data_IF_830178588314
#
_entry.id   IF_830178588314
#
_cell.length_a   1.000
_cell.length_b   1.000
_cell.length_c   1.000
_cell.angle_alpha   90.00
_cell.angle_beta   90.00
_cell.angle_gamma   90.00
#
_symmetry.space_group_name_H-M   'P 1'
#
loop_
_entity.id
_entity.type
_entity.pdbx_description
1 polymer ?
#
# COMPACT_ATOMS: atom_id res chain seq x y z
N UNK A 1 66.23 62.17 -8.36
CA UNK A 1 65.20 61.80 -7.63
C UNK A 1 64.42 60.67 -8.39
N UNK A 2 64.14 59.37 -8.38
CA UNK A 2 62.96 58.92 -8.85
C UNK A 2 61.80 58.93 -8.52
N UNK A 3 61.17 59.17 -9.59
CA UNK A 3 59.27 58.41 -9.20
C UNK A 3 58.74 57.99 -10.81
N UNK A 4 58.56 56.62 -10.52
CA UNK A 4 57.72 56.32 -11.89
C UNK A 4 56.64 55.38 -11.38
N UNK A 5 55.51 56.12 -11.33
CA UNK A 5 54.22 55.25 -10.44
C UNK A 5 53.76 54.02 -12.13
N UNK A 6 53.91 52.82 -11.26
CA UNK A 6 52.99 51.92 -11.70
C UNK A 6 51.99 51.44 -10.96
N UNK A 7 50.92 51.54 -11.98
CA UNK A 7 49.65 51.28 -11.42
C UNK A 7 49.92 49.63 -11.61
N UNK A 8 49.75 49.01 -10.72
CA UNK A 8 48.74 47.49 -10.46
C UNK A 8 47.26 47.12 -10.60
N UNK A 9 46.93 46.85 -11.86
CA UNK A 9 45.42 46.63 -12.14
C UNK A 9 45.14 45.45 -11.52
N UNK A 10 45.05 44.84 -10.44
CA UNK A 10 44.55 43.46 -9.97
C UNK A 10 43.06 43.13 -10.24
N UNK A 11 43.08 42.33 -11.27
CA UNK A 11 41.79 41.52 -11.93
C UNK A 11 41.61 40.38 -10.46
N UNK A 12 40.84 41.08 -10.04
CA UNK A 12 39.58 40.39 -8.42
C UNK A 12 39.40 39.29 -9.34
N UNK A 13 39.41 38.37 -10.12
CA UNK A 13 38.54 36.76 -10.82
C UNK A 13 37.77 36.54 -9.56
N UNK A 14 36.59 36.86 -9.29
CA UNK A 14 35.72 36.60 -8.67
C UNK A 14 34.88 35.07 -9.04
N UNK A 15 35.51 33.77 -8.80
CA UNK A 15 35.78 32.46 -8.97
C UNK A 15 34.05 32.44 -8.17
N UNK A 16 32.92 32.58 -8.54
CA UNK A 16 31.80 31.96 -7.94
C UNK A 16 31.86 30.60 -8.17
N UNK A 17 32.43 30.00 -7.01
CA UNK A 17 31.96 28.54 -6.95
C UNK A 17 30.65 28.31 -6.11
N UNK A 18 29.42 28.32 -7.15
CA UNK A 18 28.10 28.55 -6.45
C UNK A 18 28.12 26.86 -5.93
N UNK A 19 27.66 27.11 -4.44
CA UNK A 19 27.53 25.40 -3.90
C UNK A 19 26.08 24.64 -4.53
N UNK A 20 26.86 23.96 -5.59
CA UNK A 20 25.94 22.60 -6.32
C UNK A 20 24.86 22.13 -5.25
N UNK A 21 24.10 22.50 -4.54
CA UNK A 21 23.31 22.07 -3.58
C UNK A 21 22.80 20.86 -3.90
N UNK A 22 23.00 19.52 -3.82
CA UNK A 22 22.98 18.42 -4.08
C UNK A 22 21.43 18.38 -3.17
N UNK A 23 20.08 18.35 -4.49
CA UNK A 23 18.95 17.94 -3.81
C UNK A 23 18.60 16.48 -3.38
N UNK A 24 17.63 16.47 -1.97
CA UNK A 24 17.96 15.24 -1.11
C UNK A 24 16.55 14.93 -0.77
N UNK A 25 16.20 13.53 -1.49
CA UNK A 25 14.55 12.99 -1.01
C UNK A 25 14.45 12.69 0.74
N UNK A 26 13.60 13.04 1.44
CA UNK A 26 13.25 13.39 2.40
C UNK A 26 14.19 14.74 2.24
N UNK A 27 13.00 16.04 2.41
CA UNK A 27 13.68 17.54 2.20
C UNK A 27 14.84 17.54 3.28
N UNK A 28 15.90 17.92 2.78
CA UNK A 28 16.96 18.29 4.07
C UNK A 28 17.69 16.82 4.28
N UNK A 29 17.35 15.94 3.73
CA UNK A 29 18.51 14.31 4.08
C UNK A 29 19.48 14.21 3.28
N UNK A 30 20.14 13.17 3.88
CA UNK A 30 21.46 12.41 3.14
C UNK A 30 21.40 12.09 1.83
N UNK A 31 22.08 11.66 0.72
CA UNK A 31 22.17 10.21 0.38
C UNK A 31 22.77 9.24 1.21
N UNK A 32 21.81 8.01 0.95
CA UNK A 32 22.24 7.00 1.95
C UNK A 32 22.71 6.12 0.61
N UNK A 33 23.48 5.61 0.34
CA UNK A 33 24.10 5.30 -0.80
C UNK A 33 24.36 3.67 -0.82
N UNK A 34 24.32 3.03 0.31
CA UNK A 34 24.35 1.64 0.73
C UNK A 34 23.46 1.23 2.20
N UNK A 35 22.03 1.75 1.95
CA UNK A 35 21.41 1.76 3.46
C UNK A 35 20.47 0.30 2.45
N UNK A 36 20.84 -1.10 3.13
CA UNK A 36 20.54 -2.38 3.28
C UNK A 36 19.01 -2.59 3.59
N UNK A 37 18.12 -1.44 3.88
CA UNK A 37 16.89 -1.79 4.49
C UNK A 37 15.87 -1.11 3.39
N UNK A 38 15.95 0.14 2.63
CA UNK A 38 14.81 0.63 2.31
C UNK A 38 15.12 0.25 0.66
N UNK A 39 13.93 -0.16 0.27
CA UNK A 39 13.54 -0.57 -0.84
C UNK A 39 12.57 0.67 -1.97
N UNK A 40 12.88 0.75 -2.97
CA UNK A 40 11.75 1.55 -3.67
C UNK A 40 11.06 0.13 -4.14
N UNK A 41 9.73 0.89 -4.38
CA UNK A 41 8.49 0.18 -5.06
C UNK A 41 7.79 0.71 -6.09
N UNK A 42 7.55 0.25 -7.24
CA UNK A 42 7.13 0.35 -8.37
C UNK A 42 5.96 0.17 -8.69
N UNK A 43 4.86 0.41 -8.99
CA UNK A 43 3.72 0.08 -9.02
C UNK A 43 2.62 0.63 -10.43
N UNK A 44 2.31 -0.49 -10.94
CA UNK A 44 1.68 0.10 -12.37
C UNK A 44 -0.12 -0.44 -12.05
N UNK A 45 -0.48 0.47 -12.36
CA UNK A 45 -1.60 0.11 -11.95
C UNK A 45 -2.50 0.62 -13.44
N UNK A 46 -3.61 0.35 -13.82
CA UNK A 46 -4.40 0.09 -15.04
C UNK A 46 -4.40 1.50 -15.82
N UNK A 47 -4.30 2.60 -14.99
CA UNK A 47 -4.42 3.55 -15.93
C UNK A 47 -3.09 4.71 -15.26
N UNK A 48 -2.19 4.46 -14.12
CA UNK A 48 -1.42 5.42 -14.10
C UNK A 48 0.72 4.46 -13.35
N UNK A 49 1.39 5.03 -13.48
CA UNK A 49 2.44 4.34 -12.64
C UNK A 49 2.85 5.13 -11.47
N UNK A 50 2.77 4.54 -10.47
CA UNK A 50 3.19 5.65 -9.22
C UNK A 50 4.34 4.67 -8.31
N UNK A 51 5.47 5.32 -7.87
CA UNK A 51 6.35 4.97 -6.77
C UNK A 51 6.17 5.18 -5.46
N UNK A 52 6.30 4.41 -4.81
CA UNK A 52 6.49 4.09 -2.97
C UNK A 52 8.13 3.99 -2.37
N UNK A 53 8.34 4.30 -0.96
CA UNK A 53 9.03 3.52 -0.48
C UNK A 53 9.02 2.47 0.44
N UNK A 54 9.54 1.17 0.87
CA UNK A 54 9.06 0.15 1.59
C UNK A 54 10.96 -0.02 2.33
N UNK A 55 10.69 -1.07 3.37
CA UNK A 55 11.21 -1.47 4.25
C UNK A 55 11.38 -3.30 3.69
N UNK A 56 13.02 -3.75 3.47
CA UNK A 56 13.18 -4.92 3.50
C UNK A 56 13.67 -5.91 4.92
N UNK A 57 12.05 -6.69 5.26
CA UNK A 57 11.83 -7.40 6.43
C UNK A 57 12.57 -8.51 6.52
N UNK A 58 12.52 -9.22 5.37
CA UNK A 58 13.41 -10.48 5.04
C UNK A 58 13.83 -10.55 3.43
N UNK A 59 14.52 -11.98 2.96
CA UNK A 59 14.76 -11.69 1.90
C UNK A 59 13.93 -11.49 0.92
N UNK A 60 12.61 -12.25 1.09
CA UNK A 60 10.91 -12.28 0.20
C UNK A 60 10.17 -11.10 0.96
N UNK A 61 10.47 -10.44 1.77
CA UNK A 61 9.34 -9.80 2.40
C UNK A 61 9.76 -8.28 2.36
N UNK A 62 8.84 -7.27 2.08
CA UNK A 62 8.86 -5.64 2.14
C UNK A 62 7.77 -5.47 3.23
N UNK A 63 7.57 -4.76 4.02
CA UNK A 63 6.76 -3.65 4.17
C UNK A 63 6.81 -2.55 3.90
N UNK A 64 5.43 -2.01 3.47
CA UNK A 64 5.47 -0.28 3.35
C UNK A 64 3.70 0.06 3.43
N UNK A 65 3.58 1.06 3.21
CA UNK A 65 2.25 1.89 3.73
C UNK A 65 1.58 1.23 3.02
N UNK A 66 0.06 0.70 3.38
CA UNK A 66 -1.09 0.05 2.49
C UNK A 66 -1.99 1.17 1.70
N UNK A 67 -1.97 2.37 1.83
CA UNK A 67 -2.32 3.65 1.12
C UNK A 67 -1.14 3.33 -0.33
N UNK A 68 0.15 3.08 -0.22
CA UNK A 68 0.76 2.65 -1.30
C UNK A 68 0.06 1.76 -2.88
N UNK A 69 -0.16 0.73 -1.64
CA UNK A 69 -1.26 -0.49 -2.78
C UNK A 69 -2.40 0.05 -3.30
N UNK A 70 -3.18 0.42 -2.00
CA UNK A 70 -4.79 0.79 -2.23
C UNK A 70 -4.92 2.18 -2.33
N UNK A 71 -4.05 3.01 -2.74
CA UNK A 71 -3.86 5.13 -2.59
C UNK A 71 -5.33 5.23 -3.86
N UNK A 72 -6.08 5.74 -3.89
CA UNK A 72 -6.98 6.02 -3.01
C UNK A 72 -8.01 7.44 -3.03
N UNK A 73 -9.25 6.81 -2.74
CA UNK A 73 -10.42 8.30 -3.56
C UNK A 73 -11.46 7.35 -3.88
N UNK A 74 -13.00 7.46 -3.58
CA UNK A 74 -13.94 7.17 -3.71
C UNK A 74 -14.36 7.04 -5.08
N UNK A 75 -13.68 8.05 -5.82
CA UNK A 75 -13.31 8.37 -7.69
C UNK A 75 -12.95 7.01 -8.22
N UNK A 76 -12.18 6.03 -7.79
CA UNK A 76 -11.35 5.18 -8.64
C UNK A 76 -11.35 3.65 -8.27
N UNK A 77 -12.68 3.24 -8.27
CA UNK A 77 -12.97 1.77 -7.85
C UNK A 77 -12.64 0.95 -9.11
N UNK A 78 -12.16 1.30 -10.13
CA UNK A 78 -11.05 0.40 -11.09
C UNK A 78 -10.13 0.32 -10.99
N UNK A 79 -9.42 0.70 -10.57
CA UNK A 79 -7.60 0.92 -10.50
C UNK A 79 -6.97 -0.94 -10.11
N UNK A 80 -7.10 -1.48 -10.71
CA UNK A 80 -6.64 -2.93 -10.37
C UNK A 80 -4.86 -2.59 -11.00
N UNK A 81 -4.07 -3.24 -9.85
CA UNK A 81 -2.17 -3.55 -9.70
C UNK A 81 -2.42 -4.29 -10.81
N UNK A 82 -2.02 -3.71 -11.89
CA UNK A 82 -1.60 -5.12 -12.90
C UNK A 82 0.10 -5.42 -12.77
N UNK A 83 1.28 -4.78 -12.52
CA UNK A 83 2.25 -5.09 -11.97
C UNK A 83 2.76 -4.29 -10.36
N UNK A 84 3.65 -5.18 -9.60
CA UNK A 84 3.75 -4.65 -8.69
C UNK A 84 5.86 -4.95 -8.55
N UNK A 85 6.88 -4.02 -8.24
CA UNK A 85 8.13 -4.53 -8.51
C UNK A 85 8.97 -3.51 -7.13
N UNK A 86 9.90 -4.82 -6.81
CA UNK A 86 10.44 -3.80 -5.89
C UNK A 86 12.49 -4.13 -5.97
N UNK A 87 13.16 -2.88 -6.29
CA UNK A 87 14.34 -2.57 -6.54
C UNK A 87 15.06 -3.33 -5.18
N UNK A 88 16.40 -3.63 -5.24
CA UNK A 88 17.36 -4.54 -3.74
C UNK A 88 17.22 -3.19 -3.42
N UNK A 89 17.84 -3.21 -1.67
CA UNK A 89 18.24 -2.28 -1.36
C UNK A 89 18.92 -1.59 -1.64
N UNK A 90 18.62 -0.15 -1.34
CA UNK A 90 19.64 1.00 -1.38
C UNK A 90 20.04 1.45 -2.68
N UNK A 91 19.21 0.72 -4.03
CA UNK A 91 19.79 0.84 -5.33
C UNK A 91 19.60 2.38 -5.83
N UNK A 92 20.15 3.07 -6.85
CA UNK A 92 19.79 4.06 -7.76
C UNK A 92 18.17 3.74 -8.21
N UNK A 93 17.21 4.92 -7.79
CA UNK A 93 15.79 4.83 -8.50
C UNK A 93 15.62 4.57 -9.88
N UNK A 94 16.48 4.85 -10.49
CA UNK A 94 16.35 4.83 -12.04
C UNK A 94 17.54 3.59 -12.61
N UNK A 95 17.87 2.26 -11.35
CA UNK A 95 18.49 1.52 -11.74
C UNK A 95 18.54 0.76 -13.00
N UNK A 96 19.24 -0.53 -13.01
CA UNK A 96 18.49 -1.45 -14.14
C UNK A 96 17.27 -2.01 -13.46
N UNK A 97 15.90 -1.75 -14.41
CA UNK A 97 14.83 -2.42 -13.91
C UNK A 97 14.86 -3.89 -14.18
N UNK A 98 15.83 -4.54 -14.59
CA UNK A 98 15.86 -5.78 -14.67
C UNK A 98 16.21 -6.63 -13.21
N UNK A 99 17.09 -5.73 -12.70
CA UNK A 99 17.09 -6.69 -10.90
C UNK A 99 15.80 -6.12 -10.15
N UNK A 100 14.63 -5.90 -10.43
CA UNK A 100 13.71 -5.84 -9.82
C UNK A 100 12.86 -6.74 -9.71
N UNK A 101 12.23 -7.55 -8.58
CA UNK A 101 11.90 -8.41 -8.22
C UNK A 101 10.13 -8.14 -8.02
N UNK A 102 9.70 -9.07 -8.80
CA UNK A 102 8.14 -9.25 -8.82
C UNK A 102 7.50 -9.70 -7.98
N UNK A 103 6.49 -8.39 -7.21
CA UNK A 103 5.57 -9.00 -6.50
C UNK A 103 4.18 -10.09 -6.36
N UNK A 104 4.41 -11.29 -5.51
CA UNK A 104 3.71 -12.38 -5.97
C UNK A 104 2.43 -11.99 -5.24
N UNK A 105 2.11 -11.67 -3.59
CA UNK A 105 0.79 -11.28 -2.91
C UNK A 105 1.22 -10.08 -2.18
N UNK A 106 0.12 -9.75 -1.62
CA UNK A 106 0.39 -8.88 -1.07
C UNK A 106 -0.43 -8.78 0.48
N UNK A 107 -0.34 -8.85 1.49
CA UNK A 107 -1.53 -8.96 2.97
C UNK A 107 -1.38 -7.33 3.59
N UNK A 108 -2.57 -7.13 3.53
CA UNK A 108 -2.93 -6.03 3.82
C UNK A 108 -3.40 -5.59 5.25
N UNK A 109 -2.85 -4.75 6.04
CA UNK A 109 -3.42 -4.44 7.36
C UNK A 109 -4.43 -3.42 7.89
N UNK A 110 -5.27 -3.55 6.76
CA UNK A 110 -6.53 -2.46 7.56
C UNK A 110 -7.48 -3.16 8.31
N UNK A 111 -7.69 -2.15 9.60
CA UNK A 111 -8.81 -2.77 9.99
C UNK A 111 -9.75 -1.35 10.50
N UNK A 112 -10.87 -0.68 9.80
CA UNK A 112 -11.26 0.02 10.60
C UNK A 112 -11.03 1.71 9.46
N UNK A 113 -10.56 1.92 8.91
CA UNK A 113 -10.21 3.29 7.63
C UNK A 113 -9.58 4.03 7.87
N UNK A 114 -8.32 3.24 9.03
CA UNK A 114 -7.21 3.70 9.14
C UNK A 114 -6.27 3.21 8.22
N UNK A 115 -5.05 4.15 7.68
CA UNK A 115 -4.14 4.36 7.17
C UNK A 115 -3.24 3.31 8.15
N UNK A 116 -2.69 1.76 7.40
CA UNK A 116 -2.34 0.98 7.96
C UNK A 116 -0.93 0.63 7.05
N UNK A 117 -0.49 -0.74 7.24
CA UNK A 117 0.57 -1.25 6.25
C UNK A 117 0.28 -2.42 5.64
N UNK A 118 1.34 -2.66 4.74
CA UNK A 118 0.87 -3.57 3.59
C UNK A 118 2.46 -4.70 3.36
N UNK A 119 2.10 -6.31 3.40
CA UNK A 119 3.03 -6.71 3.55
C UNK A 119 3.48 -7.14 1.76
N UNK A 120 4.91 -7.18 1.65
CA UNK A 120 4.73 -8.16 -0.37
C UNK A 120 5.36 -8.75 -0.12
N UNK A 121 5.04 -10.05 -0.60
CA UNK A 121 5.98 -11.25 -0.64
C UNK A 121 6.59 -11.15 -1.84
N UNK A 122 7.69 -11.25 -1.93
CA UNK A 122 8.71 -11.29 -3.65
C UNK A 122 8.81 -12.31 -3.87
N UNK A 123 8.82 -12.50 -5.64
CA UNK A 123 9.31 -13.77 -6.43
C UNK A 123 10.32 -14.29 -6.17
N UNK A 124 11.88 -14.04 -6.44
CA UNK A 124 13.16 -13.81 -5.51
C UNK A 124 13.55 -13.17 -4.39
N UNK A 125 14.37 -13.69 -3.55
CA UNK A 125 15.16 -13.11 -2.95
C UNK A 125 15.79 -12.06 -2.94
N UNK A 126 16.14 -10.79 -2.60
CA UNK A 126 16.43 -9.83 -2.82
C UNK A 126 17.61 -10.07 -1.67
N UNK A 127 19.00 -9.53 -1.60
CA UNK A 127 20.63 -9.32 -0.97
C UNK A 127 19.46 -8.55 0.05
N UNK A 128 19.79 -9.35 1.54
CA UNK A 128 19.87 -9.19 3.09
C UNK A 128 20.73 -9.27 3.88
N UNK A 129 21.07 -8.03 4.32
CA UNK A 129 22.58 -7.83 5.24
C UNK A 129 22.33 -7.80 6.76
N UNK A 130 21.31 -8.00 7.42
CA UNK A 130 20.87 -7.85 8.77
C UNK A 130 19.80 -8.61 9.15
N UNK A 131 19.26 -8.87 10.30
CA UNK A 131 18.18 -9.25 10.74
C UNK A 131 17.42 -7.71 11.33
N UNK A 132 16.31 -7.76 11.09
CA UNK A 132 15.27 -6.69 11.10
C UNK A 132 14.63 -7.09 11.83
N UNK A 133 14.03 -6.68 13.31
CA UNK A 133 13.63 -7.07 14.08
C UNK A 133 12.25 -5.87 14.25
N UNK A 134 11.10 -5.79 14.69
CA UNK A 134 10.12 -4.99 14.68
C UNK A 134 10.00 -4.46 16.21
N UNK A 135 10.12 -3.26 16.63
CA UNK A 135 10.02 -2.88 17.52
C UNK A 135 8.42 -3.45 18.49
N UNK A 136 8.56 -3.60 19.53
CA UNK A 136 7.19 -4.12 20.45
C UNK A 136 6.94 -2.14 21.05
N UNK A 137 5.96 -2.53 21.53
CA UNK A 137 5.39 -1.41 22.67
C UNK A 137 6.17 -0.87 23.51
N UNK A 138 7.16 -1.90 24.25
CA UNK A 138 8.05 -1.81 25.39
C UNK A 138 9.21 -0.94 24.89
N UNK A 139 9.25 -1.17 23.56
CA UNK A 139 11.04 -0.42 22.83
C UNK A 139 10.15 1.17 22.03
N UNK A 140 9.03 1.07 21.62
CA UNK A 140 8.62 2.75 21.33
C UNK A 140 8.34 3.27 22.38
N UNK A 141 7.86 2.96 23.84
CA UNK A 141 8.12 3.38 25.27
C UNK A 141 9.51 3.78 25.46
N UNK A 142 10.53 3.14 25.51
CA UNK A 142 12.05 3.45 25.19
C UNK A 142 11.99 4.23 24.74
N UNK A 143 11.94 4.49 23.17
CA UNK A 143 12.97 4.97 22.47
C UNK A 143 12.15 6.91 22.75
N UNK A 144 10.95 6.45 23.23
CA UNK A 144 10.21 8.16 23.35
C UNK A 144 10.76 8.76 24.30
N UNK A 145 10.53 7.77 26.04
CA UNK A 145 10.78 8.57 27.11
C UNK A 145 12.37 8.55 26.97
N UNK A 146 13.53 8.09 26.62
CA UNK A 146 15.30 8.46 27.30
C UNK A 146 15.23 9.34 25.41
N UNK A 147 13.84 9.51 24.51
CA UNK A 147 14.44 10.62 23.59
C UNK A 147 15.44 10.09 22.67
N UNK A 148 15.42 8.48 22.41
CA UNK A 148 16.31 8.29 21.79
C UNK A 148 16.59 8.61 19.92
N UNK A 149 17.37 9.02 19.63
CA UNK A 149 17.45 9.37 18.30
C UNK A 149 17.34 7.81 17.27
N UNK A 150 16.03 8.36 15.79
CA UNK A 150 15.60 7.71 15.25
C UNK A 150 15.98 7.82 13.95
N UNK A 151 15.64 6.62 12.87
CA UNK A 151 16.33 6.72 11.32
C UNK A 151 14.86 7.09 10.33
N UNK A 152 15.07 8.02 9.52
CA UNK A 152 14.18 7.42 8.69
C UNK A 152 14.52 7.73 7.29
N UNK A 153 14.29 7.13 6.46
CA UNK A 153 14.42 6.97 4.53
C UNK A 153 13.72 6.82 3.85
N UNK A 154 14.22 7.02 2.73
CA UNK A 154 12.86 6.87 1.75
C UNK A 154 13.58 7.03 0.23
N UNK A 155 12.70 7.22 -0.67
CA UNK A 155 13.42 7.33 -2.42
C UNK A 155 12.11 8.30 -2.46
N UNK A 156 11.41 9.14 -1.87
CA UNK A 156 10.26 10.54 -2.11
C UNK A 156 11.11 11.64 -2.93
N UNK A 157 10.16 12.81 -2.84
CA UNK A 157 9.78 13.58 -3.09
C UNK A 157 11.21 14.13 -2.18
N UNK A 158 12.12 15.73 -2.52
CA UNK A 158 13.32 16.04 -1.86
C UNK A 158 12.86 17.41 -1.91
N UNK A 159 12.57 18.16 -2.72
CA UNK A 159 11.78 19.55 -2.52
C UNK A 159 10.14 19.51 -2.34
N UNK A 160 10.38 20.63 -1.37
CA UNK A 160 8.83 20.82 -1.00
C UNK A 160 7.62 21.90 -1.98
N UNK A 161 8.31 22.21 -2.42
CA UNK A 161 7.65 22.98 -3.54
C UNK A 161 8.22 22.71 -5.37
N UNK A 162 8.81 21.26 -5.42
CA UNK A 162 8.85 20.91 -6.86
C UNK A 162 9.02 19.45 -6.58
N UNK A 163 8.75 19.08 -8.01
CA UNK A 163 8.99 17.56 -7.86
C UNK A 163 10.30 17.05 -8.22
N UNK A 164 11.12 17.07 -7.46
CA UNK A 164 12.64 16.70 -7.34
C UNK A 164 12.66 15.56 -7.24
N UNK A 165 13.30 14.36 -7.63
CA UNK A 165 14.04 13.45 -7.05
C UNK A 165 15.36 13.37 -7.01
N UNK A 166 15.79 12.29 -6.07
CA UNK A 166 17.14 11.79 -6.35
C UNK A 166 17.57 10.38 -6.69
N UNK A 167 18.83 10.23 -7.30
CA UNK A 167 19.05 9.31 -7.76
C UNK A 167 18.85 7.77 -6.28
N UNK A 168 19.39 8.51 -5.10
CA UNK A 168 19.70 7.07 -4.18
C UNK A 168 18.60 7.72 -3.12
N UNK A 169 18.64 6.71 -2.52
CA UNK A 169 17.41 6.76 -1.22
C UNK A 169 18.34 7.87 0.21
N UNK A 170 18.02 8.42 0.69
CA UNK A 170 18.04 9.20 1.30
C UNK A 170 17.55 9.19 2.93
N UNK A 171 18.19 9.88 4.01
CA UNK A 171 18.20 9.58 5.31
C UNK A 171 18.27 10.32 5.84
N UNK A 172 17.33 10.74 7.18
CA UNK A 172 17.65 11.74 7.98
C UNK A 172 17.30 10.90 9.53
N UNK A 173 17.87 11.79 10.55
CA UNK A 173 17.33 11.81 11.77
C UNK A 173 16.31 12.26 12.20
N UNK A 174 15.53 11.32 13.27
CA UNK A 174 14.17 11.79 13.98
C UNK A 174 13.96 11.59 15.09
N UNK A 175 13.29 11.99 16.21
CA UNK A 175 12.87 12.08 17.55
C UNK A 175 11.06 11.68 17.60
N UNK A 176 11.24 10.25 18.36
CA UNK A 176 9.59 9.89 18.41
C UNK A 176 8.80 10.68 19.63
N UNK A 177 7.72 11.25 19.21
CA UNK A 177 7.16 11.97 20.44
C UNK A 177 5.82 11.71 20.82
N UNK A 178 5.24 11.40 21.06
CA UNK A 178 3.68 10.68 22.05
C UNK A 178 2.91 12.42 21.98
N UNK A 179 1.99 12.73 20.89
CA UNK A 179 0.66 13.83 21.22
C UNK A 179 -0.19 13.26 22.08
N UNK A 180 -0.79 13.70 22.89
CA UNK A 180 -1.70 13.26 23.91
C UNK A 180 -3.11 13.04 23.16
N UNK A 181 -3.13 14.19 22.24
CA UNK A 181 -4.84 14.58 21.30
C UNK A 181 -5.13 13.69 19.99
N UNK A 182 -4.35 12.41 19.80
CA UNK A 182 -4.58 12.22 18.57
C UNK A 182 -3.66 10.74 18.65
N UNK A 183 -4.54 9.87 18.84
CA UNK A 183 -4.53 8.06 18.29
C UNK A 183 -3.15 7.58 17.69
N UNK A 184 -2.33 8.32 17.12
CA UNK A 184 -1.22 8.00 16.25
C UNK A 184 0.05 8.64 16.47
N UNK A 185 1.08 7.52 16.44
CA UNK A 185 2.39 7.98 16.84
C UNK A 185 2.89 8.45 15.73
N UNK A 186 3.84 9.56 16.51
CA UNK A 186 4.41 10.43 15.27
C UNK A 186 5.83 10.70 15.74
N UNK A 187 6.66 11.65 14.49
CA UNK A 187 7.79 11.83 14.79
C UNK A 187 8.19 12.98 14.05
N UNK A 188 9.38 13.56 14.94
CA UNK A 188 9.80 14.93 14.47
C UNK A 188 10.99 15.01 14.47
N UNK A 189 11.72 15.91 13.18
CA UNK A 189 13.25 15.53 12.50
C UNK A 189 13.26 17.53 12.58
N UNK A 190 14.14 18.05 12.54
CA UNK A 190 14.98 19.36 12.02
C UNK A 190 16.52 19.18 11.34
N UNK A 191 16.79 19.76 9.93
CA UNK A 191 15.72 20.47 9.26
C UNK A 191 14.77 19.58 8.61
N UNK A 192 15.21 18.00 8.53
CA UNK A 192 14.88 17.16 7.60
C UNK A 192 12.84 17.05 7.55
N UNK A 193 12.25 16.76 6.60
CA UNK A 193 11.13 15.92 6.71
C UNK A 193 10.78 14.67 5.54
N UNK A 194 10.10 14.20 5.45
CA UNK A 194 9.65 13.29 4.49
C UNK A 194 8.53 14.25 3.67
N UNK A 195 8.47 13.84 2.27
CA UNK A 195 8.16 14.01 1.37
C UNK A 195 7.36 13.00 0.56
N UNK A 196 6.38 13.38 -0.32
CA UNK A 196 5.11 12.18 -1.01
C UNK A 196 6.46 11.71 -2.00
N UNK A 197 6.08 10.09 -1.81
CA UNK A 197 6.93 9.10 -2.37
C UNK A 197 7.68 8.22 -0.94
N UNK A 198 7.75 8.95 0.15
CA UNK A 198 8.65 8.47 0.88
C UNK A 198 7.34 7.43 1.71
N UNK A 199 6.43 7.48 1.72
CA UNK A 199 5.40 6.68 1.93
C UNK A 199 5.76 4.69 1.86
N UNK A 200 5.95 4.44 3.00
CA UNK A 200 5.89 3.08 2.95
C UNK A 200 7.49 2.99 3.60
N UNK A 201 8.53 4.06 3.58
CA UNK A 201 9.85 4.16 3.90
C UNK A 201 9.97 3.60 5.35
N UNK A 202 11.07 3.00 6.01
CA UNK A 202 11.19 2.40 7.17
C UNK A 202 11.56 4.06 8.27
N UNK A 203 10.88 4.03 9.00
CA UNK A 203 11.29 4.50 10.76
C UNK A 203 11.98 3.47 11.55
N UNK A 204 13.38 3.75 11.93
CA UNK A 204 14.18 2.58 12.61
C UNK A 204 14.85 2.99 13.23
N UNK A 205 15.83 2.05 14.20
CA UNK A 205 16.91 2.20 14.44
C UNK A 205 17.93 1.49 14.65
N UNK A 206 18.97 1.84 14.20
CA UNK A 206 20.18 1.07 13.77
C UNK A 206 20.66 0.78 14.98
N UNK A 207 21.26 -0.63 15.32
CA UNK A 207 21.58 -1.04 16.71
C UNK A 207 23.24 -2.05 16.08
N UNK A 208 23.83 -2.48 16.91
CA UNK A 208 24.85 -3.03 16.90
C UNK A 208 24.95 -4.20 15.37
N UNK A 209 23.93 -5.18 15.94
CA UNK A 209 23.83 -6.20 14.89
C UNK A 209 22.29 -6.76 14.44
N UNK A 210 21.85 -5.14 14.70
CA UNK A 210 20.31 -5.74 13.87
C UNK A 210 19.59 -4.36 14.09
N UNK A 211 18.78 -4.11 13.52
CA UNK A 211 17.90 -3.07 12.95
C UNK A 211 16.45 -3.42 13.44
N UNK A 212 16.24 -2.03 14.46
CA UNK A 212 15.00 -2.35 15.14
C UNK A 212 13.76 -1.66 14.55
N UNK A 213 13.30 -2.49 13.04
CA UNK A 213 12.24 -1.28 12.75
C UNK A 213 11.01 -1.00 13.28
N UNK A 214 10.62 0.35 13.86
CA UNK A 214 9.43 0.87 14.50
C UNK A 214 8.08 1.18 13.86
N UNK A 215 8.23 1.36 12.38
CA UNK A 215 7.45 1.57 11.56
C UNK A 215 7.87 1.64 10.27
N UNK A 216 6.66 2.15 9.38
CA UNK A 216 6.77 2.62 8.07
C UNK A 216 6.13 4.07 8.01
N UNK A 217 6.75 4.81 7.10
CA UNK A 217 6.41 6.30 6.91
C UNK A 217 4.97 6.44 5.88
N UNK A 218 3.98 7.04 6.48
CA UNK A 218 2.49 6.83 6.16
C UNK A 218 2.23 7.92 4.70
N UNK A 219 3.15 8.91 5.25
CA UNK A 219 3.04 9.98 4.53
C UNK A 219 3.26 11.10 4.97
N UNK A 220 3.39 12.48 4.71
CA UNK A 220 3.17 13.51 5.27
C UNK A 220 1.69 14.19 5.52
N UNK A 221 1.48 14.24 6.74
CA UNK A 221 0.00 14.46 7.80
C UNK A 221 -0.25 16.20 6.99
N UNK A 222 0.27 16.68 6.81
CA UNK A 222 0.40 18.27 6.75
C UNK A 222 0.93 18.87 5.93
N UNK A 223 0.57 18.34 4.14
CA UNK A 223 1.09 19.47 3.44
C UNK A 223 -0.33 20.54 2.82
N UNK A 224 0.10 21.70 2.98
CA UNK A 224 -0.67 22.37 2.10
C UNK A 224 -0.92 22.34 0.75
N UNK A 225 -2.14 23.17 0.04
CA UNK A 225 -2.55 22.29 -1.08
C UNK A 225 -1.59 22.16 -2.38
N UNK A 226 -0.01 22.92 -2.16
CA UNK A 226 0.84 23.33 -2.64
C UNK A 226 2.34 22.86 -2.36
N UNK A 227 2.07 21.90 -1.71
CA UNK A 227 3.38 21.53 -0.38
C UNK A 227 3.77 19.63 -0.85
N UNK A 228 4.86 19.50 -1.25
CA UNK A 228 5.54 17.96 -0.94
C UNK A 228 5.85 17.41 -0.32
N UNK A 229 5.83 17.99 0.78
CA UNK A 229 6.87 17.78 2.04
C UNK A 229 6.17 18.21 3.41
N UNK A 230 6.15 17.41 4.28
CA UNK A 230 5.30 17.85 5.64
C UNK A 230 5.63 19.34 6.07
N UNK A 231 5.28 20.23 6.25
CA UNK A 231 5.04 21.62 6.95
C UNK A 231 5.92 21.40 8.17
N UNK A 232 6.56 22.16 8.56
CA UNK A 232 6.97 22.69 10.50
C UNK A 232 5.58 23.47 10.62
N UNK A 233 4.81 22.65 11.81
CA UNK A 233 3.85 23.27 12.19
C UNK A 233 4.65 23.65 13.78
N UNK A 234 4.06 24.97 13.96
CA UNK A 234 4.24 25.46 15.54
C UNK A 234 3.28 24.64 15.96
N UNK A 235 3.17 23.79 16.58
CA UNK A 235 2.39 22.87 17.60
C UNK A 235 1.79 24.47 18.20
N UNK A 236 0.08 24.87 18.32
CA UNK A 236 -1.03 25.76 18.99
C UNK A 236 -0.46 25.18 20.86
N UNK A 237 0.52 25.92 21.54
CA UNK A 237 0.74 25.86 22.95
C UNK A 237 2.13 25.30 23.36
N UNK A 238 2.82 24.53 22.39
CA UNK A 238 4.66 24.11 22.51
C UNK A 238 5.14 25.40 22.23
N UNK A 239 5.44 26.38 23.09
CA UNK A 239 6.44 27.25 23.57
C UNK A 239 7.51 26.71 24.55
N UNK A 240 8.94 26.48 23.52
CA UNK A 240 10.11 26.65 23.90
C UNK A 240 11.08 26.19 22.89
N UNK A 241 11.99 27.12 22.26
CA UNK A 241 13.01 27.53 21.85
C UNK A 241 13.64 27.10 20.48
N UNK A 242 13.57 28.63 19.86
CA UNK A 242 14.67 28.43 18.63
C UNK A 242 15.07 27.17 16.97
N UNK A 243 13.91 26.12 17.37
CA UNK A 243 13.87 25.14 16.00
C UNK A 243 12.37 24.61 15.61
N UNK A 244 12.15 24.76 14.40
CA UNK A 244 10.63 24.75 13.69
C UNK A 244 10.94 23.15 13.62
N UNK A 245 10.13 22.47 13.46
CA UNK A 245 10.20 20.96 13.49
C UNK A 245 9.47 20.61 12.50
N UNK A 246 9.66 19.48 11.60
CA UNK A 246 8.39 19.04 10.52
C UNK A 246 8.13 17.92 11.59
N UNK A 247 6.79 18.10 11.18
CA UNK A 247 6.28 16.77 12.05
C UNK A 247 5.51 15.67 10.91
N UNK A 248 5.37 14.36 11.42
CA UNK A 248 5.14 12.93 10.39
C UNK A 248 4.66 11.74 11.46
N UNK A 249 3.80 11.41 10.51
CA UNK A 249 2.97 9.98 10.92
C UNK A 249 3.45 8.71 10.64
N UNK A 250 3.83 7.44 11.26
CA UNK A 250 4.28 6.27 11.32
C UNK A 250 3.24 5.35 11.05
N UNK A 251 3.31 3.90 10.66
CA UNK A 251 2.40 3.20 11.46
C UNK A 251 3.11 2.01 12.01
N UNK A 252 2.66 1.64 13.19
CA UNK A 252 3.22 0.72 14.17
C UNK A 252 3.11 -0.42 13.43
N UNK A 253 4.42 -1.65 13.57
CA UNK A 253 3.63 -2.85 13.24
C UNK A 253 4.06 -3.93 14.33
N UNK A 254 3.75 -3.39 15.48
CA UNK A 254 3.72 -4.13 16.48
C UNK A 254 2.18 -4.69 16.61
N UNK A 255 1.33 -3.58 15.95
CA UNK A 255 -0.56 -4.21 16.13
C UNK A 255 -0.78 -6.05 16.11
N UNK A 256 -1.54 -6.43 16.81
CA UNK A 256 -1.62 -7.74 16.29
C UNK A 256 -2.39 -8.03 14.98
N UNK A 257 -2.82 -7.06 14.12
CA UNK A 257 -3.20 -6.99 13.14
C UNK A 257 -1.60 -7.28 12.44
N UNK A 258 -0.79 -6.57 12.38
CA UNK A 258 0.66 -6.43 11.99
C UNK A 258 1.12 -7.72 12.34
N UNK A 259 1.13 -8.33 13.16
CA UNK A 259 2.19 -9.09 13.21
C UNK A 259 1.60 -10.35 12.97
N UNK A 260 0.07 -10.68 12.91
CA UNK A 260 -1.28 -11.63 11.69
C UNK A 260 -0.44 -11.32 10.47
N UNK A 261 -0.49 -9.99 9.78
CA UNK A 261 -0.60 -9.87 8.43
C UNK A 261 0.79 -10.45 8.10
N UNK A 262 1.76 -9.77 9.00
CA UNK A 262 3.66 -10.74 8.56
C UNK A 262 3.13 -12.49 8.63
N UNK A 263 3.11 -12.76 9.98
CA UNK A 263 3.23 -14.10 9.70
C UNK A 263 2.32 -14.62 8.75
N UNK A 264 1.35 -14.55 8.18
CA UNK A 264 0.55 -15.04 6.34
C UNK A 264 1.42 -14.76 5.47
N UNK A 265 2.56 -13.50 5.45
CA UNK A 265 3.41 -13.14 4.59
C UNK A 265 4.40 -14.12 4.65
N UNK A 266 4.98 -14.46 5.69
CA UNK A 266 6.19 -15.62 6.05
C UNK A 266 5.61 -16.96 5.91
N UNK A 267 4.26 -17.44 6.23
CA UNK A 267 3.86 -18.68 5.79
C UNK A 267 3.92 -19.43 4.49
N UNK A 268 3.09 -18.32 3.64
CA UNK A 268 3.33 -17.94 2.51
C UNK A 268 4.91 -18.33 1.64
N UNK A 269 6.01 -17.52 2.36
CA UNK A 269 7.52 -17.48 1.26
C UNK A 269 7.96 -19.29 1.99
N UNK A 270 7.26 -19.50 3.47
CA UNK A 270 7.68 -21.07 3.66
C UNK A 270 6.93 -22.42 2.95
N UNK A 271 5.66 -21.90 2.43
CA UNK A 271 5.05 -23.09 1.82
C UNK A 271 5.60 -22.94 -0.14
N UNK A 272 6.04 -21.82 -0.47
CA UNK A 272 6.53 -22.02 -1.30
C UNK A 272 7.97 -22.75 -1.79
N UNK A 273 8.81 -22.30 -1.03
CA UNK A 273 9.81 -23.41 -0.78
C UNK A 273 9.66 -24.95 -0.69
N UNK A 274 8.24 -25.86 -0.25
CA UNK A 274 7.75 -27.24 -0.39
C UNK A 274 7.89 -27.28 -1.51
N UNK A 275 7.04 -26.84 -2.81
CA UNK A 275 6.71 -26.71 -3.82
C UNK A 275 7.12 -26.10 -5.11
N UNK A 276 7.82 -26.76 -6.31
CA UNK A 276 8.28 -25.93 -7.55
C UNK A 276 8.52 -27.18 -8.76
N UNK A 277 7.23 -27.04 -9.82
CA UNK A 277 7.83 -27.57 -11.39
C UNK A 277 6.67 -26.35 -11.60
N UNK A 278 7.30 -25.40 -12.28
CA UNK A 278 6.70 -24.32 -12.89
C UNK A 278 5.75 -24.37 -13.66
N UNK A 279 5.79 -24.95 -14.52
CA UNK A 279 4.82 -25.79 -15.61
C UNK A 279 3.06 -25.78 -15.07
N UNK A 280 3.31 -26.72 -14.25
CA UNK A 280 2.07 -26.96 -13.71
C UNK A 280 1.18 -26.05 -13.01
N UNK A 281 1.84 -25.23 -12.37
CA UNK A 281 1.12 -24.09 -11.47
C UNK A 281 0.32 -23.01 -12.00
N UNK A 282 0.74 -22.86 -13.33
CA UNK A 282 0.23 -21.97 -14.59
C UNK A 282 -1.00 -22.28 -14.76
N UNK A 283 -0.83 -23.32 -15.19
CA UNK A 283 -2.14 -24.28 -15.80
C UNK A 283 -3.00 -24.51 -14.71
N UNK A 284 -2.87 -24.82 -13.53
CA UNK A 284 -3.64 -24.72 -12.55
C UNK A 284 -4.05 -23.35 -11.87
N UNK A 285 -3.55 -22.20 -11.90
CA UNK A 285 -3.45 -21.08 -12.08
C UNK A 285 -5.01 -20.78 -12.92
N UNK A 286 -4.89 -20.96 -14.40
CA UNK A 286 -5.69 -20.78 -15.47
C UNK A 286 -7.27 -21.72 -15.34
N UNK A 287 -7.07 -22.59 -14.79
CA UNK A 287 -8.38 -23.57 -14.51
C UNK A 287 -8.94 -23.07 -13.28
N UNK A 288 -8.12 -22.28 -12.06
CA UNK A 288 -9.10 -21.44 -11.40
C UNK A 288 -9.40 -20.57 -11.11
N UNK A 289 -8.48 -19.78 -12.03
CA UNK A 289 -9.47 -18.46 -12.10
C UNK A 289 -10.64 -18.70 -13.77
N UNK A 290 -10.70 -19.46 -14.35
CA UNK A 290 -11.74 -19.99 -15.06
C UNK A 290 -12.90 -20.25 -14.48
N UNK A 291 -12.71 -21.18 -13.24
CA UNK A 291 -13.95 -21.55 -12.10
C UNK A 291 -14.23 -20.51 -11.48
N UNK A 292 -13.71 -19.50 -10.97
CA UNK A 292 -14.11 -18.58 -10.18
C UNK A 292 -14.59 -17.65 -11.37
N UNK A 293 -13.92 -17.28 -12.13
CA UNK A 293 -15.04 -16.83 -13.81
C UNK A 293 -16.23 -17.48 -13.66
N UNK A 294 -16.53 -18.04 -13.65
CA UNK A 294 -18.15 -19.06 -14.22
C UNK A 294 -18.75 -19.37 -12.66
N UNK A 295 -18.41 -18.95 -11.31
CA UNK A 295 -18.78 -19.08 -10.59
C UNK A 295 -19.52 -17.23 -10.58
N UNK A 296 -18.67 -16.25 -10.56
CA UNK A 296 -19.23 -14.56 -11.00
C UNK A 296 -20.44 -14.88 -12.01
N UNK A 297 -20.19 -15.45 -12.98
CA UNK A 297 -20.76 -15.27 -14.34
C UNK A 297 -22.40 -16.32 -14.03
N UNK A 298 -22.42 -17.06 -12.67
CA UNK A 298 -23.52 -17.62 -11.89
C UNK A 298 -24.15 -16.60 -11.11
N UNK A 299 -23.69 -15.70 -10.38
CA UNK A 299 -24.19 -14.59 -10.00
C UNK A 299 -24.96 -13.38 -10.35
N UNK A 300 -24.62 -13.39 -11.65
CA UNK A 300 -25.22 -12.49 -12.43
C UNK A 300 -25.93 -12.58 -13.04
N UNK A 301 -26.09 -14.22 -13.18
CA UNK A 301 -27.74 -14.80 -13.64
C UNK A 301 -28.80 -14.73 -12.43
N UNK A 302 -28.27 -15.30 -11.30
CA UNK A 302 -29.16 -15.18 -9.91
C UNK A 302 -29.69 -13.78 -9.86
N UNK A 303 -28.88 -12.63 -9.78
CA UNK A 303 -29.42 -11.07 -9.56
C UNK A 303 -30.65 -10.53 -10.81
N UNK A 304 -30.46 -11.36 -12.13
CA UNK A 304 -31.27 -10.98 -12.82
C UNK A 304 -32.52 -11.59 -12.82
N UNK A 305 -32.25 -13.10 -12.32
CA UNK A 305 -33.62 -13.68 -11.81
C UNK A 305 -34.07 -13.77 -10.78
N UNK A 306 -33.68 -13.36 -9.87
CA UNK A 306 -33.99 -13.11 -8.39
C UNK A 306 -33.34 -11.62 -8.07
N UNK A 307 -34.55 -10.20 -8.82
CA UNK A 307 -33.74 -9.17 -8.29
C UNK A 307 -34.26 -8.89 -7.34
N UNK A 308 -33.55 -8.13 -6.27
CA UNK A 308 -33.40 -7.27 -4.99
C UNK A 308 -32.93 -8.73 -4.25
N UNK A 309 -32.71 -9.81 -4.27
CA UNK A 309 -32.40 -11.32 -3.44
C UNK A 309 -31.32 -10.28 -2.49
N UNK A 310 -31.45 -10.11 -1.42
CA UNK A 310 -30.39 -9.70 -0.72
C UNK A 310 -29.40 -10.73 0.20
N UNK A 311 -29.71 -11.90 -0.12
CA UNK A 311 -29.22 -13.66 0.23
C UNK A 311 -28.10 -13.64 -1.19
N UNK A 312 -28.53 -13.29 -2.76
CA UNK A 312 -27.62 -13.64 -3.48
C UNK A 312 -26.80 -12.26 -3.55
N UNK A 313 -26.99 -11.01 -3.26
CA UNK A 313 -26.02 -10.05 -2.81
C UNK A 313 -25.22 -10.41 -1.85
N UNK A 314 -25.50 -10.21 -0.79
CA UNK A 314 -24.58 -11.12 0.18
C UNK A 314 -23.07 -11.87 0.01
N UNK A 315 -23.87 -13.16 -0.98
CA UNK A 315 -22.78 -14.45 -1.44
C UNK A 315 -22.30 -13.79 -2.61
N UNK A 316 -22.46 -12.88 -3.15
CA UNK A 316 -21.82 -12.66 -4.33
C UNK A 316 -20.61 -11.93 -3.87
N UNK A 317 -21.14 -10.97 -2.64
CA UNK A 317 -20.21 -10.24 -2.09
C UNK A 317 -18.81 -11.29 -1.57
N UNK A 318 -19.53 -12.29 -0.94
CA UNK A 318 -18.15 -12.85 -0.24
C UNK A 318 -17.23 -13.80 -1.85
N UNK A 319 -18.27 -13.99 -2.16
CA UNK A 319 -17.10 -14.44 -3.86
C UNK A 319 -16.61 -13.63 -4.29
N UNK A 320 -16.54 -12.52 -4.23
CA UNK A 320 -15.60 -11.41 -5.00
C UNK A 320 -14.31 -11.41 -4.04
N UNK A 321 -14.71 -11.34 -2.82
CA UNK A 321 -13.51 -11.18 -1.74
C UNK A 321 -12.88 -12.49 -1.47
N UNK A 322 -12.76 -13.54 -2.67
CA UNK A 322 -12.47 -15.18 -2.07
C UNK A 322 -10.83 -14.50 -2.18
N UNK A 323 -10.21 -15.29 -1.49
CA UNK A 323 -8.50 -14.67 -1.30
C UNK A 323 -7.94 -15.13 -2.19
N UNK A 324 -7.93 -14.70 -3.52
CA UNK A 324 -7.14 -15.52 -4.88
C UNK A 324 -5.87 -15.06 -4.65
N UNK A 325 -5.13 -16.18 -4.87
CA UNK A 325 -3.34 -16.00 -4.61
C UNK A 325 -2.73 -16.53 -5.80
N UNK A 326 -2.28 -16.09 -7.13
CA UNK A 326 -1.61 -16.76 -7.94
C UNK A 326 -0.48 -18.03 -7.41
N UNK A 327 -0.02 -18.42 -6.49
CA UNK A 327 0.92 -19.08 -5.84
C UNK A 327 0.11 -20.11 -4.20
N UNK A 328 -1.34 -20.04 -4.43
CA UNK A 328 -1.75 -20.64 -3.15
C UNK A 328 -2.28 -22.28 -3.08
N UNK A 329 -2.18 -22.81 -2.56
CA UNK A 329 -2.93 -23.87 -2.46
C UNK A 329 -4.41 -23.88 -2.81
N UNK A 330 -4.60 -24.41 -4.13
CA UNK A 330 -5.46 -24.01 -5.15
C UNK A 330 -6.80 -25.24 -4.33
N UNK A 331 -6.37 -25.80 -3.82
CA UNK A 331 -7.50 -27.52 -2.94
C UNK A 331 -8.30 -26.15 -2.54
N UNK A 332 -8.32 -25.45 -1.53
CA UNK A 332 -8.82 -24.87 -0.53
C UNK A 332 -9.62 -23.70 -1.73
N UNK A 333 -9.32 -22.78 -2.46
CA UNK A 333 -9.91 -22.10 -3.35
C UNK A 333 -11.01 -22.67 -4.15
N UNK A 334 -10.87 -24.04 -4.24
CA UNK A 334 -11.54 -24.66 -5.11
C UNK A 334 -12.78 -25.05 -4.51
N UNK A 335 -12.33 -25.87 -3.28
CA UNK A 335 -13.49 -26.65 -2.02
C UNK A 335 -14.39 -24.92 -1.52
N UNK A 336 -13.71 -23.55 -1.83
CA UNK A 336 -14.20 -22.73 -1.25
C UNK A 336 -15.91 -22.89 -2.50
N UNK A 337 -14.75 -22.71 -3.60
CA UNK A 337 -15.84 -22.42 -4.81
C UNK A 337 -17.00 -23.26 -5.37
N UNK A 338 -16.90 -24.15 -4.28
CA UNK A 338 -17.62 -25.77 -4.79
C UNK A 338 -18.69 -25.58 -3.37
N UNK A 339 -18.43 -25.12 -2.08
CA UNK A 339 -19.06 -24.64 -1.33
C UNK A 339 -20.16 -23.74 -1.32
N UNK A 340 -19.47 -22.78 -2.36
CA UNK A 340 -20.45 -21.75 -2.99
C UNK A 340 -21.08 -22.77 -3.91
N UNK A 341 -20.68 -23.41 -4.90
CA UNK A 341 -21.87 -23.92 -6.03
C UNK A 341 -23.18 -24.32 -5.15
N UNK A 342 -22.29 -25.43 -4.33
CA UNK A 342 -23.70 -26.43 -3.22
C UNK A 342 -24.73 -25.70 -2.82
N UNK A 343 -24.32 -24.25 -1.61
CA UNK A 343 -24.77 -22.99 -1.09
C UNK A 343 -26.08 -22.78 -2.37
N UNK A 344 -25.50 -22.50 -3.56
CA UNK A 344 -26.27 -21.54 -4.68
C UNK A 344 -27.22 -22.56 -4.87
N UNK A 345 -27.17 -23.94 -5.49
CA UNK A 345 -27.90 -24.93 -5.40
C UNK A 345 -28.73 -25.11 -4.86
N UNK A 346 -28.63 -25.48 -3.06
CA UNK A 346 -29.49 -25.70 -2.23
C UNK A 346 -30.38 -24.41 -2.07
N UNK A 347 -30.11 -23.23 -2.13
CA UNK A 347 -30.66 -21.95 -1.88
C UNK A 347 -31.92 -21.76 -3.38
N UNK A 348 -31.42 -22.56 -4.71
CA UNK A 348 -32.18 -22.47 -6.04
C UNK A 348 -33.59 -23.08 -5.67
N UNK A 349 -33.47 -24.26 -5.13
CA UNK A 349 -34.30 -24.99 -4.33
C UNK A 349 -35.61 -25.00 -3.51
N UNK A 350 -34.90 -23.70 -2.62
CA UNK A 350 -35.79 -22.77 -2.08
C UNK A 350 -36.18 -21.70 -2.66
N UNK A 351 -35.99 -20.65 -3.37
CA UNK A 351 -36.09 -19.60 -4.02
C UNK A 351 -36.95 -20.06 -5.13
N UNK A 352 -36.90 -21.15 -6.04
CA UNK A 352 -37.91 -21.62 -6.92
C UNK A 352 -39.21 -21.63 -6.41
N UNK A 353 -39.02 -22.34 -5.02
CA UNK A 353 -40.42 -22.78 -4.21
C UNK A 353 -41.10 -21.39 -4.10
N UNK A 354 -40.24 -20.05 -3.65
CA UNK A 354 -40.96 -19.17 -3.13
C UNK A 354 -40.84 -18.39 -3.68
N UNK A 355 -39.98 -18.12 -5.46
CA UNK A 355 -40.28 -17.04 -6.46
C UNK A 355 -41.44 -17.20 -7.02
N UNK A 356 -42.49 -15.97 -7.06
CA UNK A 356 -43.66 -15.95 -7.45
C UNK A 356 -43.11 -14.73 -8.08
N UNK A 357 -44.01 -15.04 -9.54
CA UNK A 357 -43.04 -13.83 -10.39
C UNK A 357 -44.69 -12.99 -10.44
N UNK A 358 -44.26 -11.57 -10.53
CA UNK A 358 -45.35 -10.58 -10.55
C UNK A 358 -45.69 -10.28 -12.06
N UNK A 359 -46.76 -10.54 -12.93
CA UNK A 359 -46.25 -10.11 -14.32
C UNK A 359 -47.71 -8.94 -14.06
N UNK A 360 -47.99 -7.32 -15.02
CA UNK A 360 -48.79 -6.95 -15.19
C UNK A 360 -49.62 -7.50 -16.39
N UNK A 361 -50.79 -7.43 -16.64
CA UNK A 361 -51.83 -7.68 -17.20
C UNK A 361 -52.54 -6.54 -17.63
N UNK A 362 -53.09 -5.71 -18.87
CA UNK A 362 -53.63 -5.15 -19.72
C UNK A 362 -55.05 -5.51 -20.47
N UNK A 363 -56.11 -4.70 -20.73
CA UNK A 363 -57.21 -5.05 -21.49
C UNK A 363 -57.69 -3.49 -21.26
N UNK A 364 -57.96 -3.20 -22.22
CA UNK A 364 -58.30 -1.50 -22.72
C UNK A 364 -57.22 -0.71 -21.52
N UNK A 365 -58.61 -0.10 -20.83
CA UNK A 365 -57.84 0.90 -19.74
C UNK A 365 -57.74 0.13 -18.29
N UNK A 366 -58.16 -1.11 -18.68
CA UNK A 366 -58.39 -2.09 -17.22
C UNK A 366 -56.92 -2.59 -16.55
N UNK A 367 -56.14 -2.48 -15.95
CA UNK A 367 -54.69 -3.38 -15.20
C UNK A 367 -54.92 -3.97 -14.27
N UNK A 368 -54.33 -5.48 -14.48
CA UNK A 368 -54.46 -6.51 -13.13
C UNK A 368 -52.93 -6.95 -13.07
N UNK A 369 -52.52 -6.98 -11.39
CA UNK A 369 -51.24 -7.43 -11.16
C UNK A 369 -51.65 -9.09 -10.97
N UNK A 370 -50.73 -10.04 -11.61
CA UNK A 370 -50.97 -11.17 -11.57
C UNK A 370 -49.68 -11.71 -10.62
N UNK A 371 -49.72 -12.00 -9.77
CA UNK A 371 -48.57 -12.92 -8.52
C UNK A 371 -48.90 -14.41 -8.78
N UNK A 372 -47.88 -15.38 -9.07
CA UNK A 372 -47.95 -16.46 -9.16
C UNK A 372 -46.74 -17.22 -9.50
N UNK A 373 -46.37 -18.69 -9.77
CA UNK A 373 -44.83 -19.03 -9.87
C UNK A 373 -45.09 -19.07 -11.55
N UNK A 374 -46.39 -19.54 -12.27
CA UNK A 374 -46.42 -19.49 -13.70
C UNK A 374 -47.36 -18.56 -14.07
N UNK A 375 -47.59 -17.32 -13.50
CA UNK A 375 -48.57 -16.12 -14.07
C UNK A 375 -49.13 -15.70 -15.41
N UNK A 376 -50.13 -15.98 -15.98
CA UNK A 376 -50.81 -16.20 -16.81
C UNK A 376 -51.63 -15.14 -16.67
N UNK A 377 -51.69 -13.97 -18.09
CA UNK A 377 -53.30 -12.79 -17.75
C UNK A 377 -54.49 -14.08 -17.52
N UNK A 378 -55.16 -13.17 -17.16
CA UNK A 378 -56.86 -13.72 -16.82
C UNK A 378 -57.14 -13.75 -18.60
N UNK A 379 -58.31 -14.56 -18.96
CA UNK A 379 -58.68 -14.19 -20.42
C UNK A 379 -59.04 -13.10 -21.08
N UNK A 380 -58.31 -12.44 -21.92
CA UNK A 380 -58.97 -11.46 -22.58
C UNK A 380 -57.76 -10.50 -22.19
N UNK A 381 -56.88 -10.44 -21.03
CA UNK A 381 -56.22 -9.60 -20.50
C UNK A 381 -54.59 -10.20 -21.81
N UNK A 382 -53.48 -8.87 -21.70
CA UNK A 382 -52.31 -9.28 -22.25
C UNK A 382 -51.62 -8.80 -21.80
N UNK A 383 -49.85 -9.16 -21.64
CA UNK A 383 -48.95 -8.84 -20.66
C UNK A 383 -48.91 -7.63 -21.45
N UNK A 384 -48.19 -6.43 -20.42
CA UNK A 384 -47.78 -5.37 -20.43
C UNK A 384 -46.58 -5.15 -20.92
#
# INVERSE_FOLDING_TARGET
MRKKLIAFISTLSLCFCLPTMPAKAIENGTDDLNNALVVQIQLNFSNYTTSCSGALLAPKIVVTADHCIKLVGESNKNNVIQSAKVAPAGTARDGNLTSYVNVTDFFLTPREGKNGAAFLVLQSALDFKFPVRIASAADIDDLQTKKLPIKFAGYGITDKNQIVYKAFPQIADGELFSNLENSHIHFRSNPAAPCGGDSGGPVYQQLDSEVLLIGVIQGPWYTRANMYCSTETLIPGGVQQNKAYAYSVYIPLYTSDAVSDLKLATDKVSSARVLSNPNKDELDYKSVQLKHQKLLSRFDFLKRRYVNNYIVLAMEKKARYLPFSPLGDYSKFIAEIESFNKKIDSSLRIWDRRFITKIECVLGDKTKIVTSKSPKCPKGYKIK
#
